data_IF_194007391770
#
_entry.id   IF_194007391770
#
_cell.length_a   1.000
_cell.length_b   1.000
_cell.length_c   1.000
_cell.angle_alpha   90.00
_cell.angle_beta   90.00
_cell.angle_gamma   90.00
#
_symmetry.space_group_name_H-M   'P 1'
#
loop_
_entity.id
_entity.type
_entity.pdbx_description
1 polymer ?
#
# COMPACT_ATOMS: atom_id res chain seq x y z
N UNK A 1 15.36 28.40 -20.52
CA UNK A 1 14.63 28.48 -19.90
C UNK A 1 15.25 27.61 -18.43
N UNK A 2 15.74 28.00 -17.60
CA UNK A 2 16.65 26.76 -16.61
C UNK A 2 15.11 26.14 -16.04
N UNK A 3 14.54 24.82 -16.46
CA UNK A 3 13.93 23.89 -15.82
C UNK A 3 13.73 24.17 -14.17
N UNK A 4 13.26 25.51 -13.26
CA UNK A 4 13.35 25.24 -11.95
C UNK A 4 13.02 23.95 -11.38
N UNK A 5 13.78 22.97 -10.77
CA UNK A 5 13.41 21.88 -9.88
C UNK A 5 12.70 22.11 -8.62
N UNK A 6 11.43 21.44 -8.11
CA UNK A 6 10.75 21.66 -6.95
C UNK A 6 12.24 21.21 -6.04
N UNK A 7 12.11 21.83 -4.68
CA UNK A 7 13.12 21.75 -3.48
C UNK A 7 12.00 20.77 -2.83
N UNK A 8 12.39 19.44 -2.16
CA UNK A 8 11.15 18.86 -1.50
C UNK A 8 11.22 18.93 0.34
N UNK A 9 10.83 18.98 1.47
CA UNK A 9 10.72 18.65 2.21
C UNK A 9 9.62 17.77 3.15
N UNK A 10 10.16 16.89 3.06
CA UNK A 10 9.30 15.66 3.75
C UNK A 10 9.36 15.39 5.40
N UNK A 11 8.22 15.51 6.12
CA UNK A 11 8.38 15.15 7.47
C UNK A 11 7.20 13.90 8.21
N UNK A 12 7.94 13.04 8.60
CA UNK A 12 7.54 11.95 9.05
C UNK A 12 6.29 12.54 10.42
N UNK A 13 5.18 12.40 10.62
CA UNK A 13 4.06 12.90 11.38
C UNK A 13 4.00 11.53 11.91
N UNK A 14 3.88 10.36 11.92
CA UNK A 14 3.43 8.89 12.25
C UNK A 14 4.70 7.96 11.83
N UNK A 15 5.02 6.95 12.44
CA UNK A 15 5.83 5.72 12.25
C UNK A 15 5.65 5.10 13.25
N UNK A 16 6.33 3.74 13.32
CA UNK A 16 6.61 2.43 14.22
C UNK A 16 7.36 3.13 15.54
N UNK A 17 7.93 4.17 14.84
CA UNK A 17 9.46 4.50 16.44
C UNK A 17 9.70 6.05 16.32
N UNK A 18 9.94 6.19 17.35
CA UNK A 18 10.35 7.87 17.71
C UNK A 18 11.51 8.12 17.73
N UNK A 19 11.76 9.37 17.62
CA UNK A 19 13.39 9.72 17.91
C UNK A 19 13.59 9.03 19.10
N UNK A 20 15.04 9.60 19.41
CA UNK A 20 15.68 9.16 20.61
C UNK A 20 15.28 9.91 21.83
N UNK A 21 14.56 11.28 21.45
CA UNK A 21 14.53 11.76 22.55
C UNK A 21 12.98 11.91 22.65
N UNK A 22 11.93 11.20 22.17
CA UNK A 22 10.64 10.94 22.54
C UNK A 22 9.93 11.57 22.55
N UNK A 23 10.00 12.75 21.65
CA UNK A 23 9.47 14.03 21.22
C UNK A 23 7.79 13.98 21.64
N UNK A 24 7.32 12.90 19.96
CA UNK A 24 6.03 12.68 19.39
C UNK A 24 5.85 10.81 20.12
N UNK A 25 4.55 11.09 19.69
CA UNK A 25 4.31 9.43 19.80
C UNK A 25 3.88 9.00 18.48
N UNK A 26 4.33 7.32 18.99
CA UNK A 26 4.14 6.37 17.55
C UNK A 26 3.33 5.42 17.92
N UNK A 27 2.97 4.40 16.42
CA UNK A 27 1.90 3.50 16.34
C UNK A 27 2.34 2.88 15.20
N UNK A 28 1.99 1.86 15.05
CA UNK A 28 1.62 1.28 14.08
C UNK A 28 1.30 1.25 13.08
N UNK A 29 1.45 2.25 11.99
CA UNK A 29 1.26 3.12 10.62
C UNK A 29 2.92 3.94 10.29
N UNK A 30 2.12 4.77 9.19
CA UNK A 30 2.86 5.57 8.38
C UNK A 30 1.93 6.67 7.81
N UNK A 31 2.34 8.08 8.54
CA UNK A 31 2.00 8.92 7.86
C UNK A 31 3.09 10.14 7.30
N UNK A 32 3.24 10.52 6.29
CA UNK A 32 4.30 11.51 5.77
C UNK A 32 3.56 12.80 4.90
N UNK A 33 4.23 13.81 5.55
CA UNK A 33 3.62 15.16 4.88
C UNK A 33 4.85 15.82 3.60
N UNK A 34 4.13 15.81 3.12
CA UNK A 34 5.43 16.42 1.89
C UNK A 34 4.73 17.65 1.43
N UNK A 35 5.83 18.80 1.52
CA UNK A 35 6.02 20.15 1.27
C UNK A 35 7.09 20.54 -0.03
N UNK A 36 6.62 21.09 -0.98
CA UNK A 36 6.98 22.17 -2.05
C UNK A 36 7.84 23.12 -1.07
N UNK A 37 9.52 23.54 -1.50
CA UNK A 37 9.96 24.97 -0.56
C UNK A 37 10.07 25.75 -1.74
N UNK A 38 9.14 26.02 -2.91
CA UNK A 38 9.23 26.79 -3.44
C UNK A 38 8.26 27.83 -3.39
N UNK A 39 8.82 29.55 -3.85
CA UNK A 39 7.94 30.24 -3.22
C UNK A 39 6.49 30.35 -4.41
N UNK A 40 6.53 29.86 -5.39
CA UNK A 40 5.71 30.29 -6.48
C UNK A 40 4.63 29.07 -6.40
N UNK A 41 4.62 27.96 -6.25
CA UNK A 41 3.76 27.05 -6.10
C UNK A 41 3.62 25.98 -4.80
N UNK A 42 2.91 26.58 -3.87
CA UNK A 42 2.95 25.76 -2.82
C UNK A 42 2.05 24.70 -2.78
N UNK A 43 2.67 23.17 -2.87
CA UNK A 43 2.13 21.97 -2.54
C UNK A 43 2.28 21.62 -1.08
N UNK A 44 1.00 21.03 -0.50
CA UNK A 44 0.83 20.74 0.71
C UNK A 44 -0.03 19.41 0.59
N UNK A 45 1.04 18.36 0.33
CA UNK A 45 0.41 16.42 0.64
C UNK A 45 0.44 15.88 1.77
N UNK A 46 -0.58 15.15 2.10
CA UNK A 46 -0.30 14.28 3.21
C UNK A 46 -0.32 13.17 2.18
N UNK A 47 0.57 11.82 2.67
CA UNK A 47 0.80 10.70 2.19
C UNK A 47 0.17 9.52 2.89
N UNK A 48 -0.81 8.68 3.12
CA UNK A 48 -0.84 7.98 4.72
C UNK A 48 -1.48 8.84 5.78
N UNK A 49 -2.04 7.99 7.12
CA UNK A 49 -2.70 8.77 7.61
C UNK A 49 -2.57 7.79 9.02
N UNK A 50 -1.51 6.55 9.47
CA UNK A 50 -1.58 6.25 9.89
C UNK A 50 -2.40 5.10 10.56
N UNK A 51 -2.51 4.62 11.67
CA UNK A 51 -3.87 3.78 12.14
C UNK A 51 -4.71 4.47 12.55
N UNK A 52 -4.56 5.88 13.40
CA UNK A 52 -5.48 6.94 13.94
C UNK A 52 -5.11 8.20 14.29
N UNK A 53 -5.88 9.15 14.74
CA UNK A 53 -5.29 10.15 14.60
C UNK A 53 -3.99 11.08 15.10
N UNK A 54 -3.34 10.04 16.11
CA UNK A 54 -1.93 10.11 16.54
C UNK A 54 -0.95 11.25 15.82
N UNK A 55 -1.14 11.15 14.35
CA UNK A 55 -0.09 11.95 13.33
C UNK A 55 -0.51 13.51 13.38
N UNK A 56 -2.09 13.57 13.67
CA UNK A 56 -2.51 14.74 13.88
C UNK A 56 -2.01 15.65 15.28
N UNK A 57 -2.16 15.33 16.60
CA UNK A 57 -1.07 15.47 17.93
C UNK A 57 0.42 15.88 17.43
N UNK A 58 0.98 14.74 16.49
CA UNK A 58 2.32 14.72 16.31
C UNK A 58 2.47 15.90 15.64
N UNK A 59 1.73 16.46 14.06
CA UNK A 59 1.91 17.99 13.66
C UNK A 59 1.22 19.08 14.20
N UNK A 60 0.88 19.19 15.16
CA UNK A 60 0.62 20.32 16.07
C UNK A 60 1.62 20.27 17.27
N UNK A 61 2.26 19.50 17.95
CA UNK A 61 3.31 19.49 18.70
C UNK A 61 5.07 20.09 17.93
N UNK A 62 4.59 19.74 16.63
CA UNK A 62 5.60 20.02 15.82
C UNK A 62 5.92 21.65 15.17
N UNK A 63 4.62 22.11 15.88
CA UNK A 63 4.14 23.25 14.82
C UNK A 63 3.24 23.80 13.43
N UNK A 64 2.78 22.59 12.92
CA UNK A 64 2.59 22.10 11.80
C UNK A 64 0.98 22.14 11.75
N UNK A 65 0.51 23.04 10.83
CA UNK A 65 -0.80 23.16 10.48
C UNK A 65 -0.99 22.28 9.13
N UNK A 66 -1.96 21.23 9.27
CA UNK A 66 -2.64 20.93 8.14
C UNK A 66 -3.60 21.23 7.25
N UNK A 67 -4.38 22.39 7.72
CA UNK A 67 -5.35 23.13 7.50
C UNK A 67 -5.56 23.33 5.81
N UNK A 68 -4.13 23.51 5.33
CA UNK A 68 -4.02 24.24 4.14
C UNK A 68 -3.48 22.69 3.20
N UNK A 69 -3.83 21.50 3.11
CA UNK A 69 -3.60 20.39 2.52
C UNK A 69 -4.28 20.77 1.25
N UNK A 70 -3.06 20.33 -0.02
CA UNK A 70 -3.58 20.40 -1.26
C UNK A 70 -4.26 19.16 -1.74
N UNK A 71 -4.36 17.87 -0.97
CA UNK A 71 -4.51 16.63 -1.41
C UNK A 71 -4.17 15.37 -0.33
N UNK A 72 -4.83 14.50 0.26
CA UNK A 72 -4.25 13.44 0.93
C UNK A 72 -4.29 12.32 -0.22
N UNK A 73 -3.40 11.24 -0.06
CA UNK A 73 -2.82 10.63 -0.89
C UNK A 73 -2.79 9.25 -0.35
N UNK A 74 -3.51 8.38 -0.49
CA UNK A 74 -3.50 7.08 0.58
C UNK A 74 -2.67 5.72 -0.38
N UNK A 75 -2.06 5.32 -0.15
CA UNK A 75 -1.14 4.58 -0.42
C UNK A 75 -1.93 3.13 -1.22
N UNK A 76 -2.53 2.74 0.33
CA UNK A 76 -3.40 1.58 -0.08
C UNK A 76 -4.62 1.10 0.98
N UNK A 77 -5.94 0.35 1.24
CA UNK A 77 -6.70 0.47 2.04
C UNK A 77 -6.56 -0.32 3.28
N UNK A 78 -5.03 -0.25 3.73
CA UNK A 78 -5.15 -1.01 5.00
C UNK A 78 -5.38 0.42 6.29
N UNK A 79 -5.93 -0.59 7.75
CA UNK A 79 -5.92 0.69 8.55
C UNK A 79 -4.82 1.10 8.92
N UNK A 80 -3.68 0.52 9.21
CA UNK A 80 -2.60 1.12 9.41
C UNK A 80 -1.69 2.64 8.66
N UNK A 81 -2.68 2.52 7.18
CA UNK A 81 -2.05 3.79 6.66
C UNK A 81 -3.48 4.50 6.68
N UNK A 82 -4.50 4.01 6.32
CA UNK A 82 -5.55 5.04 6.46
C UNK A 82 -6.89 5.07 7.41
N UNK A 83 -6.40 4.65 8.48
CA UNK A 83 -6.91 4.86 10.01
C UNK A 83 -7.98 6.00 10.34
N UNK A 84 -6.41 7.23 10.08
CA UNK A 84 -6.66 8.37 10.80
C UNK A 84 -7.00 9.60 9.78
N UNK A 85 -8.12 8.44 8.48
CA UNK A 85 -8.43 9.84 8.13
C UNK A 85 -9.95 10.21 8.19
N UNK A 86 -10.54 9.26 8.99
CA UNK A 86 -11.05 9.95 9.78
C UNK A 86 -11.37 11.25 11.08
N UNK A 87 -9.74 11.52 11.48
CA UNK A 87 -9.62 12.73 12.23
C UNK A 87 -9.23 13.67 11.27
N UNK A 88 -8.94 13.41 10.23
CA UNK A 88 -9.17 14.58 9.42
C UNK A 88 -10.55 14.98 8.69
N UNK A 89 -11.19 14.43 8.63
CA UNK A 89 -12.93 14.39 8.83
C UNK A 89 -12.91 15.25 9.55
N UNK A 90 -12.99 14.66 10.54
CA UNK A 90 -13.30 15.49 11.79
C UNK A 90 -12.48 16.86 11.87
N UNK A 91 -11.55 17.61 11.56
CA UNK A 91 -11.16 18.76 11.56
C UNK A 91 -11.30 19.56 10.52
N UNK A 92 -12.13 19.02 9.39
CA UNK A 92 -12.67 19.39 7.90
C UNK A 92 -11.41 19.76 7.53
N UNK A 93 -10.33 19.45 7.36
CA UNK A 93 -8.71 19.50 6.75
C UNK A 93 -8.43 19.31 5.52
N UNK A 94 -9.19 17.96 4.70
CA UNK A 94 -8.95 17.94 3.45
C UNK A 94 -10.54 17.85 2.79
N UNK A 95 -10.47 18.28 1.67
CA UNK A 95 -11.17 18.45 0.27
C UNK A 95 -10.98 17.22 -0.94
N UNK A 96 -9.97 16.86 -1.52
CA UNK A 96 -9.47 15.69 -2.27
C UNK A 96 -8.93 14.96 -1.22
N UNK A 97 -9.36 13.47 -1.78
CA UNK A 97 -8.44 12.50 -1.51
C UNK A 97 -7.98 11.35 -3.02
N UNK A 98 -7.13 11.43 -3.10
CA UNK A 98 -6.22 10.02 -4.11
C UNK A 98 -6.14 8.50 -3.86
N UNK A 99 -7.07 7.74 -4.19
CA UNK A 99 -6.45 6.42 -3.81
C UNK A 99 -6.62 5.76 -5.19
N UNK A 100 -6.26 4.67 -5.04
CA UNK A 100 -5.83 3.77 -6.09
C UNK A 100 -7.18 2.95 -6.45
N UNK A 101 -6.82 1.74 -7.52
CA UNK A 101 -7.96 1.43 -8.07
C UNK A 101 -8.66 0.39 -6.81
N UNK A 102 -9.64 -0.09 -6.73
CA UNK A 102 -10.43 -1.01 -5.91
C UNK A 102 -10.09 -1.11 -4.38
N UNK A 103 -9.89 0.27 -3.98
CA UNK A 103 -9.36 0.78 -2.87
C UNK A 103 -10.59 0.66 -2.04
N UNK A 104 -11.78 0.60 -1.79
CA UNK A 104 -13.13 0.69 -1.16
C UNK A 104 -12.87 -0.65 -1.06
N UNK A 105 -12.77 -1.43 -1.80
CA UNK A 105 -12.85 -3.28 -1.52
C UNK A 105 -12.34 -3.46 0.41
N UNK A 106 -13.18 -4.80 0.91
CA UNK A 106 -12.98 -5.11 2.09
C UNK A 106 -11.24 -5.93 2.06
N UNK A 107 -10.37 -5.98 3.41
CA UNK A 107 -9.35 -6.07 2.90
C UNK A 107 -8.72 -7.49 4.21
N UNK A 108 -8.48 -8.15 3.73
CA UNK A 108 -8.31 -9.41 5.18
C UNK A 108 -6.75 -10.27 4.61
N UNK A 109 -6.64 -10.06 5.97
CA UNK A 109 -5.38 -11.22 6.76
C UNK A 109 -5.61 -12.55 6.87
N UNK A 110 -5.38 -13.87 6.26
CA UNK A 110 -5.34 -15.09 7.14
C UNK A 110 -4.78 -15.47 7.68
N UNK A 111 -4.66 -15.50 9.07
CA UNK A 111 -3.94 -16.01 10.21
C UNK A 111 -3.50 -17.19 10.21
N UNK A 112 -2.73 -17.47 11.22
CA UNK A 112 -2.49 -19.59 11.00
C UNK A 112 -3.68 -20.23 11.63
N UNK A 113 -4.38 -19.67 12.38
CA UNK A 113 -5.37 -20.97 12.01
C UNK A 113 -6.09 -20.71 11.46
N UNK A 114 -6.44 -19.90 10.37
CA UNK A 114 -7.18 -20.48 8.83
C UNK A 114 -8.30 -19.20 9.37
N UNK A 115 -8.15 -18.03 10.19
CA UNK A 115 -9.39 -17.33 10.53
C UNK A 115 -9.16 -15.77 9.78
N UNK A 116 -9.73 -15.22 9.06
CA UNK A 116 -10.02 -13.72 8.25
C UNK A 116 -9.97 -12.82 9.25
N UNK A 117 -8.78 -12.20 9.19
CA UNK A 117 -8.91 -10.79 10.08
C UNK A 117 -9.03 -9.40 9.25
N UNK A 118 -10.21 -8.90 9.37
CA UNK A 118 -10.57 -7.67 8.68
C UNK A 118 -8.95 -6.03 8.74
N UNK A 119 -8.34 -6.67 8.00
CA UNK A 119 -7.54 -4.94 8.17
C UNK A 119 -7.64 -4.08 7.07
N UNK A 120 -9.10 -4.10 6.52
CA UNK A 120 -9.19 -2.98 5.55
C UNK A 120 -9.84 -1.26 6.50
N UNK A 121 -10.12 -0.67 5.69
CA UNK A 121 -10.62 0.91 6.13
C UNK A 121 -11.73 0.84 7.17
N UNK A 122 -12.03 2.00 7.57
CA UNK A 122 -13.04 1.84 8.37
C UNK A 122 -14.61 3.37 7.97
N UNK A 123 -13.81 3.57 6.82
CA UNK A 123 -15.28 4.89 5.92
C UNK A 123 -15.38 4.37 4.84
N UNK A 124 -16.32 4.23 3.95
CA UNK A 124 -16.79 4.43 2.27
C UNK A 124 -16.61 5.50 1.65
N UNK A 125 -16.75 5.36 0.45
CA UNK A 125 -16.70 6.22 -0.52
C UNK A 125 -17.72 7.39 -0.66
N UNK A 126 -18.87 6.54 -0.36
CA UNK A 126 -20.34 7.79 -0.02
C UNK A 126 -20.09 8.57 1.47
N UNK A 127 -19.32 8.12 2.80
CA UNK A 127 -19.10 8.98 3.72
C UNK A 127 -18.59 9.86 3.36
N UNK A 128 -17.33 9.76 2.66
CA UNK A 128 -16.19 11.19 2.26
C UNK A 128 -17.24 12.03 1.11
N UNK A 129 -18.09 11.56 0.41
CA UNK A 129 -18.58 12.16 -0.44
C UNK A 129 -19.78 13.42 0.13
N UNK A 130 -20.15 12.88 0.96
CA UNK A 130 -21.53 13.33 2.10
C UNK A 130 -21.00 14.59 3.12
N UNK A 131 -19.38 14.10 3.06
CA UNK A 131 -18.68 15.72 3.71
C UNK A 131 -18.09 16.12 3.03
N UNK A 132 -18.57 16.20 1.18
CA UNK A 132 -17.89 16.97 0.61
C UNK A 132 -16.16 16.91 0.02
N UNK A 133 -15.53 16.05 0.39
CA UNK A 133 -14.40 15.66 -0.48
C UNK A 133 -14.46 14.30 -1.35
N UNK A 134 -13.88 14.84 -2.18
CA UNK A 134 -13.61 15.03 -3.87
C UNK A 134 -12.71 13.50 -3.78
N UNK A 135 -13.32 12.24 -4.05
CA UNK A 135 -12.54 11.36 -4.37
C UNK A 135 -11.84 11.22 -5.77
N UNK A 136 -10.91 11.05 -5.53
CA UNK A 136 -9.68 10.85 -7.24
C UNK A 136 -9.23 9.42 -7.03
N UNK A 137 -9.94 8.58 -7.74
CA UNK A 137 -9.24 6.97 -8.50
C UNK A 137 -8.24 7.64 -9.56
N UNK A 138 -6.65 7.46 -8.75
CA UNK A 138 -5.76 7.36 -10.22
C UNK A 138 -6.33 5.93 -11.01
N UNK A 139 -6.30 6.60 -12.12
CA UNK A 139 -6.77 5.86 -13.43
C UNK A 139 -5.70 5.18 -14.08
N UNK A 140 -4.48 6.27 -14.30
CA UNK A 140 -3.63 6.13 -15.51
C UNK A 140 -2.52 5.29 -14.60
N UNK A 141 -1.84 4.81 -15.29
CA UNK A 141 -0.56 3.88 -14.44
C UNK A 141 0.46 5.10 -13.87
N UNK A 142 0.51 6.34 -14.61
CA UNK A 142 1.42 6.99 -14.53
C UNK A 142 0.41 8.23 -14.71
N UNK A 143 0.23 8.82 -13.43
CA UNK A 143 -0.52 10.34 -13.45
C UNK A 143 -0.23 11.45 -12.95
N UNK A 144 0.58 12.38 -13.36
CA UNK A 144 0.65 13.78 -12.39
C UNK A 144 -0.45 14.63 -12.08
N UNK A 145 -0.57 14.56 -11.09
CA UNK A 145 -1.10 15.56 -9.73
C UNK A 145 -1.30 16.83 -9.64
N UNK A 146 0.05 17.13 -9.49
CA UNK A 146 0.83 18.45 -9.39
C UNK A 146 1.69 18.87 -9.64
N UNK A 147 3.37 20.22 -10.37
CA UNK A 147 3.94 20.14 -10.81
C UNK A 147 4.77 19.57 -9.73
N UNK A 148 5.87 18.38 -10.52
CA UNK A 148 7.12 18.18 -10.00
C UNK A 148 6.28 16.51 -8.96
N UNK A 149 4.96 16.27 -9.15
CA UNK A 149 4.29 15.26 -8.23
C UNK A 149 3.52 14.56 -9.07
N UNK A 150 4.00 12.46 -9.41
CA UNK A 150 3.23 11.34 -10.02
C UNK A 150 3.09 11.22 -9.29
N UNK A 151 1.59 10.22 -9.16
CA UNK A 151 1.33 9.39 -8.71
C UNK A 151 1.30 8.01 -9.75
N UNK A 152 1.76 7.04 -9.56
CA UNK A 152 2.24 4.87 -10.19
C UNK A 152 1.23 4.54 -9.49
N UNK A 153 0.93 3.69 -10.24
CA UNK A 153 0.29 2.25 -9.65
C UNK A 153 0.33 1.36 -10.97
N UNK A 154 -0.01 0.02 -10.82
CA UNK A 154 -0.26 -1.56 -11.72
C UNK A 154 1.21 -1.67 -12.06
N UNK A 155 1.99 -2.10 -10.90
CA UNK A 155 3.21 -2.22 -10.88
C UNK A 155 3.74 -3.40 -11.06
N UNK A 156 4.68 -3.60 -12.53
CA UNK A 156 4.83 -5.26 -13.21
C UNK A 156 5.62 -5.55 -12.11
N UNK A 157 5.71 -7.28 -12.43
CA UNK A 157 6.20 -8.03 -11.95
C UNK A 157 7.79 -8.05 -12.65
N UNK A 158 8.69 -7.39 -12.41
CA UNK A 158 9.99 -7.14 -12.95
C UNK A 158 10.37 -8.19 -12.65
N UNK A 159 10.58 -8.28 -10.89
CA UNK A 159 11.72 -8.86 -10.19
C UNK A 159 11.52 -10.39 -9.66
N UNK A 160 11.67 -11.51 -9.94
CA UNK A 160 11.04 -12.62 -9.83
C UNK A 160 11.01 -13.47 -8.34
N UNK A 161 11.83 -12.81 -7.61
CA UNK A 161 12.02 -12.77 -5.78
C UNK A 161 11.28 -12.35 -5.39
N UNK A 162 10.73 -11.03 -6.16
CA UNK A 162 9.22 -10.48 -4.92
C UNK A 162 8.12 -11.34 -5.19
N UNK A 163 7.68 -12.03 -4.52
CA UNK A 163 6.34 -12.54 -4.55
C UNK A 163 5.30 -11.96 -3.05
N UNK A 164 4.23 -11.76 -4.13
CA UNK A 164 3.03 -11.58 -2.96
C UNK A 164 2.61 -12.58 -2.05
N UNK A 165 2.12 -11.90 -0.67
CA UNK A 165 1.82 -12.86 0.74
C UNK A 165 1.02 -12.84 0.17
N UNK A 166 0.41 -14.27 0.21
CA UNK A 166 -0.54 -15.46 -0.23
C UNK A 166 -1.55 -15.52 0.61
N UNK A 167 -1.52 -14.90 1.94
CA UNK A 167 -2.63 -14.44 3.29
C UNK A 167 -2.80 -13.13 2.96
N UNK A 168 -3.15 -12.34 2.12
CA UNK A 168 -3.76 -11.18 1.92
C UNK A 168 -5.16 -11.70 1.13
N UNK A 169 -6.18 -11.31 1.50
CA UNK A 169 -7.43 -11.51 0.63
C UNK A 169 -7.93 -10.27 0.54
N UNK A 170 -9.20 -9.93 -0.73
CA UNK A 170 -10.13 -9.02 -0.91
C UNK A 170 -11.47 -9.84 -0.48
N UNK A 171 -12.41 -9.21 -0.45
CA UNK A 171 -13.36 -9.94 -0.38
C UNK A 171 -14.59 -9.89 -1.91
N UNK A 172 -14.68 -10.62 -2.23
CA UNK A 172 -15.00 -10.54 -3.38
C UNK A 172 -17.11 -9.70 -3.36
N UNK A 173 -16.54 -8.97 -4.41
CA UNK A 173 -18.15 -8.13 -4.77
C UNK A 173 -19.41 -9.01 -4.92
N UNK A 174 -20.28 -9.64 -4.19
CA UNK A 174 -21.56 -10.37 -4.23
C UNK A 174 -22.14 -9.29 -5.45
N UNK A 175 -21.53 -9.86 -7.37
CA UNK A 175 -22.18 -9.80 -7.93
C UNK A 175 -23.63 -10.11 -7.80
N UNK A 176 -24.69 -9.37 -7.96
CA UNK A 176 -25.96 -10.21 -8.53
C UNK A 176 -26.00 -10.82 -9.66
N UNK A 177 -26.05 -12.33 -9.03
CA UNK A 177 -26.43 -12.62 -10.60
C UNK A 177 -27.43 -12.45 -10.85
N UNK A 178 -27.59 -11.49 -11.89
CA UNK A 178 -28.38 -11.74 -12.75
C UNK A 178 -28.65 -12.70 -13.62
N UNK A 179 -29.73 -13.42 -12.98
CA UNK A 179 -30.20 -14.68 -13.25
C UNK A 179 -30.95 -14.28 -14.64
N UNK A 180 -30.35 -14.04 -15.75
CA UNK A 180 -30.70 -14.48 -17.58
C UNK A 180 -29.81 -14.23 -18.12
N UNK A 181 -30.32 -15.31 -19.18
CA UNK A 181 -29.70 -15.76 -20.32
C UNK A 181 -28.02 -16.72 -19.85
N UNK A 182 -28.26 -17.78 -19.35
CA UNK A 182 -27.29 -18.51 -20.39
C UNK A 182 -27.44 -20.09 -19.77
N UNK A 183 -29.00 -20.54 -20.13
CA UNK A 183 -29.47 -22.37 -19.81
C UNK A 183 -30.30 -22.49 -21.36
N UNK A 184 -29.19 -22.55 -22.18
CA UNK A 184 -29.35 -23.48 -23.22
C UNK A 184 -28.27 -23.59 -24.58
N UNK A 185 -27.13 -24.21 -23.87
CA UNK A 185 -26.64 -25.28 -24.93
C UNK A 185 -25.28 -26.24 -23.96
N UNK A 186 -25.97 -27.09 -23.25
CA UNK A 186 -25.44 -28.27 -23.15
C UNK A 186 -26.09 -29.71 -22.48
N UNK A 187 -26.84 -29.56 -23.47
CA UNK A 187 -27.43 -31.07 -23.67
C UNK A 187 -27.47 -31.72 -24.99
N UNK A 188 -26.48 -31.85 -25.10
CA UNK A 188 -26.65 -33.03 -26.26
C UNK A 188 -25.92 -34.13 -26.10
N UNK A 189 -27.08 -35.32 -26.20
CA UNK A 189 -27.03 -36.77 -25.54
C UNK A 189 -25.77 -37.57 -26.33
N UNK A 190 -24.74 -38.69 -25.54
CA UNK A 190 -24.87 -39.54 -26.05
C UNK A 190 -25.03 -40.63 -25.19
N UNK A 191 -26.34 -41.63 -25.99
CA UNK A 191 -26.41 -42.70 -25.21
C UNK A 191 -25.34 -44.01 -25.34
N UNK A 192 -25.40 -44.51 -24.26
CA UNK A 192 -24.48 -45.98 -24.41
C UNK A 192 -24.09 -46.88 -22.99
N UNK A 193 -25.30 -47.66 -22.29
CA UNK A 193 -24.79 -48.74 -22.05
C UNK A 193 -24.28 -49.48 -21.03
N UNK A 194 -25.41 -49.39 -20.17
CA UNK A 194 -24.99 -50.20 -18.66
C UNK A 194 -24.01 -51.28 -18.78
N UNK A 195 -23.02 -51.32 -17.48
CA UNK A 195 -23.25 -52.96 -16.61
C UNK A 195 -21.63 -52.32 -15.70
N UNK A 196 -21.96 -52.98 -14.70
CA UNK A 196 -21.40 -53.10 -13.45
C UNK A 196 -20.97 -52.71 -12.08
N UNK A 197 -22.04 -53.10 -11.28
CA UNK A 197 -22.12 -52.61 -9.97
C UNK A 197 -20.99 -53.82 -8.94
N UNK A 198 -20.16 -53.43 -8.46
CA UNK A 198 -20.01 -53.55 -7.12
C UNK A 198 -19.88 -52.34 -5.96
N UNK A 199 -20.64 -52.60 -4.81
CA UNK A 199 -20.73 -52.13 -3.53
C UNK A 199 -19.08 -52.27 -2.68
N UNK A 200 -18.33 -51.26 -2.18
CA UNK A 200 -17.51 -51.46 -1.29
C UNK A 200 -18.26 -50.17 -0.10
N UNK A 201 -18.88 -50.68 1.01
CA UNK A 201 -19.38 -49.63 1.97
C UNK A 201 -17.86 -49.50 2.86
N UNK A 202 -17.57 -48.30 2.83
CA UNK A 202 -16.94 -47.97 4.46
C UNK A 202 -17.22 -47.03 5.18
N UNK A 203 -17.90 -47.34 6.70
CA UNK A 203 -18.33 -46.39 7.78
C UNK A 203 -16.92 -45.35 7.84
N UNK A 204 -17.25 -44.40 7.75
CA UNK A 204 -16.64 -42.91 7.69
C UNK A 204 -17.25 -42.22 8.78
N UNK A 205 -17.17 -41.90 10.02
CA UNK A 205 -17.56 -40.83 10.88
C UNK A 205 -17.95 -40.19 10.49
N UNK A 206 -19.45 -39.39 11.10
CA UNK A 206 -19.77 -38.53 11.05
C UNK A 206 -19.65 -36.68 11.31
N UNK A 207 -18.18 -36.63 11.79
CA UNK A 207 -17.67 -35.21 12.11
C UNK A 207 -16.83 -34.57 11.07
N UNK A 208 -16.56 -35.68 9.75
CA UNK A 208 -15.64 -34.91 8.76
C UNK A 208 -16.52 -33.80 7.61
N UNK A 209 -17.85 -34.51 7.73
CA UNK A 209 -19.09 -33.66 7.03
C UNK A 209 -19.27 -32.26 6.72
N UNK A 210 -19.02 -32.00 8.09
CA UNK A 210 -19.56 -30.72 8.57
C UNK A 210 -18.47 -29.72 8.14
N UNK A 211 -17.31 -30.03 8.42
CA UNK A 211 -16.04 -28.75 8.03
C UNK A 211 -16.01 -28.68 6.58
N UNK A 212 -16.10 -29.35 5.57
CA UNK A 212 -15.52 -29.03 4.56
C UNK A 212 -16.74 -28.03 3.39
N UNK A 213 -18.09 -27.99 3.90
CA UNK A 213 -18.83 -27.15 3.51
C UNK A 213 -18.33 -25.83 3.75
N UNK A 214 -17.94 -25.73 4.73
CA UNK A 214 -17.67 -24.12 6.00
C UNK A 214 -16.48 -23.55 5.31
N UNK A 215 -15.89 -24.59 4.41
CA UNK A 215 -14.04 -23.93 4.53
C UNK A 215 -14.41 -23.98 2.88
N UNK A 216 -15.25 -24.55 2.24
CA UNK A 216 -15.11 -24.44 0.94
C UNK A 216 -16.43 -23.02 0.44
N UNK A 217 -17.27 -22.67 1.62
CA UNK A 217 -17.79 -21.59 1.12
C UNK A 217 -17.13 -20.15 2.04
N UNK A 218 -16.13 -20.32 2.83
CA UNK A 218 -14.77 -19.24 2.97
C UNK A 218 -14.16 -19.12 1.81
N UNK A 219 -13.95 -20.18 1.39
CA UNK A 219 -13.00 -19.94 -0.20
C UNK A 219 -13.83 -19.15 -1.32
N UNK A 220 -14.77 -19.38 -1.45
CA UNK A 220 -16.14 -18.89 -2.26
C UNK A 220 -15.95 -17.30 -1.91
N UNK A 221 -15.63 -16.74 -1.05
CA UNK A 221 -16.28 -15.15 -0.57
C UNK A 221 -15.02 -14.68 -0.89
N UNK A 222 -13.54 -15.25 -0.69
CA UNK A 222 -12.65 -14.04 -1.17
C UNK A 222 -11.46 -14.50 -2.20
N UNK A 223 -10.98 -13.56 -2.44
CA UNK A 223 -9.37 -13.72 -3.58
C UNK A 223 -8.35 -13.70 -3.11
N UNK A 224 -7.53 -13.97 -3.51
CA UNK A 224 -6.05 -13.38 -3.36
C UNK A 224 -5.94 -11.96 -3.78
N UNK A 225 -5.16 -10.90 -2.36
CA UNK A 225 -5.35 -9.85 -2.74
C UNK A 225 -4.22 -9.48 -4.03
N UNK A 226 -4.04 -9.24 -5.13
CA UNK A 226 -3.26 -8.58 -5.90
C UNK A 226 -2.71 -7.06 -6.11
N UNK A 227 -3.39 -6.31 -4.49
CA UNK A 227 -2.66 -5.09 -4.27
C UNK A 227 -2.97 -4.14 -5.60
N UNK A 228 -4.30 -3.83 -6.23
CA UNK A 228 -4.65 -2.84 -7.33
C UNK A 228 -5.09 -1.80 -6.92
N UNK A 229 -5.07 -1.67 -5.91
CA UNK A 229 -5.21 0.18 -4.77
C UNK A 229 -3.87 0.15 -4.42
N UNK A 230 -2.61 -0.43 -4.63
CA UNK A 230 -1.45 0.43 -4.32
C UNK A 230 -0.89 1.40 -5.40
N UNK A 231 -0.60 2.45 -4.64
CA UNK A 231 -0.13 4.00 -5.65
C UNK A 231 1.24 4.22 -4.74
N UNK A 232 2.43 4.43 -5.67
CA UNK A 232 3.84 5.14 -5.20
C UNK A 232 3.77 6.80 -5.36
N UNK A 233 4.01 7.79 -4.53
CA UNK A 233 4.51 9.14 -5.11
C UNK A 233 5.54 9.01 -5.50
N UNK A 234 6.43 9.88 -6.74
CA UNK A 234 7.17 10.05 -7.34
C UNK A 234 7.32 11.76 -7.17
N UNK A 235 8.48 12.11 -6.56
CA UNK A 235 8.30 13.52 -6.52
C UNK A 235 10.03 13.81 -7.64
N UNK A 236 9.65 14.86 -8.34
CA UNK A 236 11.06 15.41 -9.63
C UNK A 236 11.64 16.04 -8.63
N UNK A 237 13.21 15.78 -8.79
CA UNK A 237 14.62 16.47 -8.04
C UNK A 237 15.38 17.09 -9.41
N UNK A 238 16.25 17.78 -9.00
CA UNK A 238 17.42 18.00 -9.92
C UNK A 238 18.42 16.71 -9.94
N UNK A 239 18.49 16.02 -9.08
CA UNK A 239 19.01 14.61 -9.22
C UNK A 239 18.22 13.32 -9.45
N UNK A 240 17.14 13.84 -10.13
CA UNK A 240 16.40 12.49 -10.22
C UNK A 240 14.82 12.63 -9.54
N UNK A 241 14.82 10.99 -9.31
CA UNK A 241 13.19 11.09 -8.93
C UNK A 241 13.19 10.96 -7.25
N UNK A 242 12.32 11.39 -6.36
CA UNK A 242 12.59 10.70 -5.01
C UNK A 242 11.16 9.93 -4.99
N UNK A 243 11.45 8.43 -4.66
CA UNK A 243 9.82 7.45 -4.58
C UNK A 243 9.36 7.27 -3.30
N UNK A 244 8.31 8.11 -2.93
CA UNK A 244 7.81 7.78 -1.79
C UNK A 244 6.15 6.45 -1.80
N UNK A 245 6.46 5.40 -0.65
CA UNK A 245 5.91 4.21 -0.80
C UNK A 245 5.37 3.87 1.02
N UNK A 246 3.89 3.44 0.81
CA UNK A 246 3.26 2.83 1.69
C UNK A 246 3.84 1.63 2.27
N UNK A 247 3.46 0.66 2.58
CA UNK A 247 4.10 -0.66 2.26
C UNK A 247 4.93 -1.67 1.45
N UNK A 248 4.73 -1.38 0.02
CA UNK A 248 5.05 -1.91 -0.60
C UNK A 248 5.00 -3.49 -1.30
N UNK A 249 2.89 -3.90 -0.96
CA UNK A 249 3.34 -5.11 -1.06
C UNK A 249 3.40 -5.51 -2.22
N UNK A 250 3.53 -4.82 -3.36
CA UNK A 250 3.89 -5.47 -5.12
C UNK A 250 5.72 -6.10 -4.85
N UNK A 251 6.21 -5.37 -3.85
CA UNK A 251 7.41 -5.47 -3.78
C UNK A 251 8.21 -4.12 -4.24
N UNK A 252 8.95 -3.66 -3.45
CA UNK A 252 9.89 -2.29 -3.49
C UNK A 252 10.65 -2.65 -4.94
N UNK A 253 11.33 -3.80 -5.43
CA UNK A 253 12.27 -3.64 -7.01
C UNK A 253 11.77 -3.05 -7.48
N UNK A 254 9.84 -4.28 -7.59
CA UNK A 254 9.29 -4.55 -8.81
C UNK A 254 8.50 -2.69 -9.00
N UNK A 255 8.39 -2.20 -7.92
CA UNK A 255 7.77 -0.45 -8.04
C UNK A 255 8.74 0.06 -8.73
N UNK A 256 10.20 0.15 -7.91
CA UNK A 256 11.16 1.02 -8.15
C UNK A 256 11.44 0.69 -10.15
N UNK A 257 11.71 -0.21 -10.07
CA UNK A 257 12.15 -0.29 -11.64
C UNK A 257 10.60 -0.21 -12.65
N UNK A 258 9.78 -0.26 -12.04
CA UNK A 258 8.23 -0.05 -13.12
C UNK A 258 8.48 1.41 -13.20
N UNK A 259 8.39 1.99 -11.90
CA UNK A 259 8.43 3.23 -12.03
C UNK A 259 9.54 4.13 -12.61
N UNK A 260 10.95 3.64 -12.48
CA UNK A 260 12.44 4.06 -13.32
C UNK A 260 11.78 3.37 -15.18
N UNK A 261 11.26 2.46 -15.24
CA UNK A 261 10.75 2.36 -17.06
C UNK A 261 10.10 3.04 -17.40
N UNK A 262 9.14 3.61 -16.90
CA UNK A 262 7.80 4.36 -17.16
C UNK A 262 8.55 5.28 -17.45
N UNK A 263 9.00 6.21 -16.33
CA UNK A 263 9.33 8.53 -16.27
C UNK A 263 10.60 8.24 -17.08
N UNK A 264 11.53 6.69 -17.58
CA UNK A 264 12.77 6.90 -17.87
C UNK A 264 13.56 8.53 -17.09
N UNK A 265 13.74 8.44 -16.07
CA UNK A 265 14.27 9.41 -14.71
C UNK A 265 14.77 7.99 -13.96
N UNK A 266 16.20 8.64 -13.25
CA UNK A 266 16.90 7.72 -12.57
C UNK A 266 16.27 7.93 -11.00
N UNK A 267 15.81 6.89 -10.04
CA UNK A 267 15.71 7.18 -8.59
C UNK A 267 16.97 7.58 -8.04
N UNK A 268 16.71 8.69 -7.29
CA UNK A 268 17.81 9.43 -6.32
C UNK A 268 17.34 8.88 -4.92
N UNK A 269 16.28 8.59 -4.51
CA UNK A 269 16.22 8.48 -3.18
C UNK A 269 14.60 7.24 -2.79
N UNK A 270 14.42 7.13 -1.94
CA UNK A 270 13.42 6.10 -1.65
C UNK A 270 12.75 6.04 0.07
N UNK A 271 11.84 5.78 0.11
CA UNK A 271 10.90 6.79 1.49
C UNK A 271 9.79 6.25 1.55
N UNK A 272 9.51 5.17 2.94
CA UNK A 272 8.86 4.67 3.79
C UNK A 272 9.21 2.98 3.62
N UNK A 273 7.91 2.35 3.68
CA UNK A 273 7.83 0.89 4.10
C UNK A 273 8.23 0.05 2.84
N UNK A 274 9.02 -1.36 3.25
CA UNK A 274 9.65 -1.96 2.16
C UNK A 274 8.86 -3.69 1.94
N UNK A 275 8.12 -3.61 3.24
CA UNK A 275 7.59 -5.18 3.36
C UNK A 275 8.44 -6.12 3.25
N UNK A 276 9.70 -6.02 3.65
CA UNK A 276 11.09 -6.71 3.88
C UNK A 276 10.77 -7.80 5.39
N UNK A 277 9.54 -6.83 6.42
CA UNK A 277 9.28 -8.07 7.67
C UNK A 277 9.29 -9.51 6.99
N UNK A 278 8.74 -9.74 6.17
CA UNK A 278 8.35 -11.08 5.50
C UNK A 278 8.99 -11.63 5.01
N UNK A 279 10.45 -11.22 4.40
CA UNK A 279 12.18 -11.72 3.74
C UNK A 279 12.38 -12.62 3.84
N UNK A 280 12.47 -13.73 3.52
CA UNK A 280 13.39 -14.54 3.65
C UNK A 280 15.17 -13.95 3.55
N UNK A 281 16.29 -14.11 4.01
CA UNK A 281 17.83 -13.78 3.88
C UNK A 281 18.21 -13.67 2.72
N UNK A 282 17.67 -14.65 1.55
CA UNK A 282 17.61 -14.43 0.04
C UNK A 282 17.22 -13.42 -0.75
N UNK A 283 15.70 -13.37 -0.32
CA UNK A 283 15.21 -11.43 -0.70
C UNK A 283 15.57 -10.55 -0.16
N UNK A 284 15.86 -10.57 0.86
CA UNK A 284 16.58 -9.55 1.45
C UNK A 284 17.74 -9.16 0.99
N UNK A 285 18.77 -9.83 0.65
CA UNK A 285 20.06 -9.76 0.35
C UNK A 285 20.14 -9.14 -1.61
N UNK A 286 19.08 -10.21 -2.28
CA UNK A 286 18.95 -9.43 -3.58
C UNK A 286 18.27 -7.88 -3.51
N UNK A 287 17.11 -7.70 -2.74
CA UNK A 287 16.74 -6.60 -2.57
C UNK A 287 17.79 -5.50 -2.55
N UNK A 288 19.09 -5.56 -1.65
CA UNK A 288 20.02 -5.00 -1.21
C UNK A 288 20.63 -4.50 -2.78
N UNK A 289 21.12 -5.61 -2.94
CA UNK A 289 22.18 -6.11 -3.86
C UNK A 289 21.59 -5.04 -5.40
N UNK A 290 20.08 -4.86 -5.43
CA UNK A 290 19.39 -4.49 -6.28
C UNK A 290 19.38 -3.12 -6.35
N UNK A 291 19.47 -2.45 -4.91
CA UNK A 291 19.27 -1.21 -4.33
C UNK A 291 20.21 0.03 -4.76
N UNK A 292 21.78 -1.27 -4.82
CA UNK A 292 23.09 -0.59 -4.58
C UNK A 292 23.08 -0.54 -6.16
N UNK A 293 22.34 -1.17 -6.89
CA UNK A 293 23.01 -1.31 -8.83
C UNK A 293 22.34 -0.24 -8.96
N UNK A 294 21.18 0.45 -8.25
CA UNK A 294 20.17 1.93 -9.07
C UNK A 294 21.34 3.16 -8.71
N UNK A 295 22.10 2.83 -7.65
CA UNK A 295 23.22 4.02 -6.98
C UNK A 295 22.41 4.89 -6.68
N UNK A 296 21.28 4.92 -5.95
CA UNK A 296 20.42 5.74 -5.33
C UNK A 296 21.09 6.60 -4.28
N UNK A 297 20.82 8.42 -4.03
CA UNK A 297 21.57 9.28 -3.49
C UNK A 297 21.30 8.73 -1.51
N UNK A 298 20.21 8.40 -1.11
CA UNK A 298 19.62 7.93 0.27
C UNK A 298 18.47 7.27 -0.10
N UNK A 299 18.36 6.53 1.32
CA UNK A 299 17.59 5.17 1.40
C UNK A 299 16.70 5.50 2.75
N UNK A 300 15.45 6.15 2.90
CA UNK A 300 14.83 6.49 4.33
C UNK A 300 13.65 5.38 4.49
N UNK A 301 14.14 4.58 4.51
CA UNK A 301 12.90 3.12 4.84
C UNK A 301 12.68 2.69 6.74
N UNK A 302 11.28 2.10 6.85
CA UNK A 302 10.78 1.86 8.00
C UNK A 302 9.92 1.28 8.27
N UNK A 303 8.96 1.57 8.95
CA UNK A 303 7.47 0.84 9.15
C UNK A 303 7.13 -0.77 8.99
N UNK A 304 6.78 -1.40 7.79
CA UNK A 304 6.92 -2.72 7.46
C UNK A 304 8.23 -3.47 7.09
N UNK A 305 9.38 -2.37 6.86
CA UNK A 305 10.26 -3.24 6.61
C UNK A 305 11.67 -4.07 7.45
N UNK A 306 10.84 -3.71 9.25
CA UNK A 306 11.17 -4.69 10.16
C UNK A 306 12.48 -4.24 10.66
N UNK A 307 12.82 -4.20 12.36
CA UNK A 307 13.85 -4.16 12.80
C UNK A 307 14.83 -4.38 12.38
N UNK A 308 15.54 -6.04 12.38
CA UNK A 308 16.06 -6.55 12.20
C UNK A 308 16.94 -6.17 10.59
N UNK A 309 15.74 -5.95 9.82
CA UNK A 309 16.06 -5.78 8.26
C UNK A 309 16.76 -4.51 8.67
N UNK A 310 16.38 -3.33 9.03
CA UNK A 310 16.72 -2.04 9.22
C UNK A 310 17.83 -1.80 9.57
N UNK A 311 18.26 -2.47 10.57
CA UNK A 311 20.32 -2.53 10.94
C UNK A 311 21.04 -2.85 9.54
N UNK A 312 20.39 -4.36 8.80
CA UNK A 312 21.22 -4.73 7.47
C UNK A 312 21.00 -3.91 6.76
N UNK A 313 20.40 -2.96 6.14
CA UNK A 313 20.26 -2.43 5.24
C UNK A 313 21.02 -1.12 5.53
N UNK A 314 20.82 -0.79 6.68
CA UNK A 314 21.67 0.43 7.48
C UNK A 314 23.18 0.18 7.18
N UNK A 315 23.89 -1.00 7.89
CA UNK A 315 25.06 -1.73 7.21
C UNK A 315 25.51 -1.30 6.12
N UNK A 316 24.56 -1.69 5.17
CA UNK A 316 24.69 -1.89 3.50
C UNK A 316 24.99 -0.60 2.70
N UNK A 317 24.27 0.50 3.32
CA UNK A 317 24.00 1.47 2.53
C UNK A 317 24.65 2.81 3.48
N UNK A 318 25.09 2.33 5.03
CA UNK A 318 26.23 3.49 5.51
C UNK A 318 25.71 4.81 5.69
N UNK A 319 26.14 6.56 5.36
CA UNK A 319 25.74 7.24 5.13
C UNK A 319 24.46 7.80 4.46
N UNK A 320 24.21 6.65 3.21
CA UNK A 320 23.18 6.73 2.54
C UNK A 320 21.92 6.68 2.97
N UNK A 321 22.17 5.77 4.75
CA UNK A 321 20.64 5.07 5.02
C UNK A 321 20.32 6.24 6.52
N UNK A 322 18.73 6.57 6.15
CA UNK A 322 18.03 7.58 6.90
C UNK A 322 17.50 7.13 8.23
N UNK A 323 17.77 6.73 9.03
CA UNK A 323 16.80 5.69 10.20
C UNK A 323 15.06 6.84 10.07
N UNK A 324 13.90 6.75 9.02
CA UNK A 324 12.83 7.07 9.11
C UNK A 324 11.92 6.77 10.41
N UNK A 325 11.63 7.93 11.47
CA UNK A 325 11.11 7.84 12.44
C UNK A 325 10.20 9.12 12.51
N UNK A 326 9.05 8.67 13.59
CA UNK A 326 8.30 10.42 14.12
C UNK A 326 8.73 11.04 13.91
N UNK A 327 8.61 12.40 13.75
CA UNK A 327 9.61 13.86 14.16
C UNK A 327 11.10 13.66 12.88
N UNK A 328 10.82 12.64 12.23
CA UNK A 328 12.09 12.84 10.79
C UNK A 328 11.86 13.88 9.87
N UNK A 329 12.92 14.75 9.63
CA UNK A 329 12.92 15.98 8.66
C UNK A 329 13.62 15.44 7.13
N UNK A 330 13.73 15.25 6.28
CA UNK A 330 14.19 15.26 4.93
C UNK A 330 13.89 16.04 4.08
N UNK A 331 15.18 17.05 3.08
CA UNK A 331 14.99 17.79 2.33
C UNK A 331 15.96 17.19 1.53
N UNK A 332 15.93 17.95 0.41
CA UNK A 332 15.96 17.61 -0.83
C UNK A 332 15.83 18.38 -2.25
#
# INVERSE_FOLDING_TARGET
>A
MEELFMRWKLTTLIENHVDKEERYMCEHGLAILIESENQEEQVCLLMDTGKSGIFYENAAKMGISLENLSALLISHAHYDHAGGVKRLIEEETIRKIYVGKDFFQGKYYEKNDGTMKDIGIAFSKEELEKKGITVCEVKEDMQMIFPGVTLYRNFERIVGYEQLNPRFFVKKEDKEIVAGCFAESLFQTHSGTEEGMTAYSTDCSSDELSVKPAIEKVISEYTMDSFTDEIAVALDTEQGIVVIVGCSHPGIMNILRTIEKRSGKKICGVVGGTHLMEADGERLRKTIDDLKEMNINFIAVSHCTGEDNLETIKNNFGEKFIFNCTGNVIRF
#
